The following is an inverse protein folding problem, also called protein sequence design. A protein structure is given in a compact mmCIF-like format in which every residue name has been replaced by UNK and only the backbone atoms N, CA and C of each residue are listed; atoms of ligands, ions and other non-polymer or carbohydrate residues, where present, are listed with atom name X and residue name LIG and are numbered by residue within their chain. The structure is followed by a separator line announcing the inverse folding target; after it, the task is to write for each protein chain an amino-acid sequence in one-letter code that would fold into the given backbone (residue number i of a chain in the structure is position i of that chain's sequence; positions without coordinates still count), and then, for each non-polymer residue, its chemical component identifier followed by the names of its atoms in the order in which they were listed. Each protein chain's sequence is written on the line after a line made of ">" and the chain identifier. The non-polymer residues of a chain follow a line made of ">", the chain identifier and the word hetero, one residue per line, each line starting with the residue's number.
data_IF_333491649238
#
_entry.id   IF_333491649238
#
_cell.length_a   1.000
_cell.length_b   1.000
_cell.length_c   1.000
_cell.angle_alpha   90.00
_cell.angle_beta   90.00
_cell.angle_gamma   90.00
#
_symmetry.space_group_name_H-M   'P 1'
#
loop_
_entity.id
_entity.type
_entity.pdbx_description
1 polymer ?
#
# COMPACT_ATOMS: atom_id res chain seq x y z
N UNK A 1 11.99 9.46 -20.18
CA UNK A 1 12.29 8.39 -20.86
C UNK A 1 12.35 7.05 -19.27
N UNK A 2 11.01 6.81 -18.80
CA UNK A 2 11.34 6.34 -17.42
C UNK A 2 12.39 4.60 -18.05
N UNK A 3 13.88 4.61 -16.95
CA UNK A 3 14.22 3.31 -17.50
C UNK A 3 13.35 2.37 -16.55
N UNK A 4 13.12 0.90 -17.79
CA UNK A 4 12.02 0.31 -17.09
C UNK A 4 12.79 -1.22 -16.05
N UNK A 5 14.39 -1.45 -17.18
CA UNK A 5 14.85 -2.27 -16.52
C UNK A 5 14.53 -2.46 -14.83
N UNK A 6 14.66 -1.76 -14.00
CA UNK A 6 14.14 -1.48 -12.53
C UNK A 6 13.29 -2.29 -12.31
N UNK A 7 11.76 -1.95 -13.19
CA UNK A 7 10.75 -2.68 -13.17
C UNK A 7 10.72 -4.31 -13.37
N UNK A 8 11.82 -5.04 -14.57
CA UNK A 8 11.71 -6.16 -14.67
C UNK A 8 12.86 -6.95 -13.51
N UNK A 9 13.74 -6.29 -13.05
CA UNK A 9 14.66 -6.64 -12.20
C UNK A 9 13.82 -6.74 -10.37
N UNK A 10 12.87 -5.70 -10.51
CA UNK A 10 11.84 -5.84 -9.33
C UNK A 10 11.02 -7.13 -8.86
N UNK A 11 10.53 -7.36 -10.54
CA UNK A 11 9.25 -8.26 -10.71
C UNK A 11 9.94 -9.85 -10.39
N UNK A 12 11.10 -9.65 -11.25
CA UNK A 12 11.68 -11.20 -10.90
C UNK A 12 12.09 -11.48 -9.13
N UNK A 13 12.72 -10.74 -8.57
CA UNK A 13 12.93 -10.68 -7.29
C UNK A 13 11.57 -11.45 -6.25
N UNK A 14 10.25 -10.46 -6.84
CA UNK A 14 9.39 -11.07 -6.06
C UNK A 14 8.80 -12.06 -6.51
N UNK A 15 8.79 -12.56 -7.83
CA UNK A 15 8.14 -14.28 -8.25
C UNK A 15 8.43 -15.51 -7.31
N UNK A 16 9.43 -15.38 -6.33
CA UNK A 16 9.49 -16.06 -5.66
C UNK A 16 8.94 -16.17 -4.14
N UNK A 17 8.34 -14.62 -4.29
CA UNK A 17 8.18 -14.48 -2.61
C UNK A 17 6.92 -14.94 -2.26
N UNK A 18 6.85 -16.07 -1.27
CA UNK A 18 5.94 -16.87 -0.71
C UNK A 18 5.16 -15.99 0.57
N UNK A 19 5.53 -14.72 0.82
CA UNK A 19 5.30 -13.54 2.04
C UNK A 19 4.72 -14.40 3.00
N UNK A 20 4.28 -13.98 4.21
CA UNK A 20 4.21 -14.79 5.65
C UNK A 20 2.34 -14.47 5.95
N UNK A 21 1.58 -15.18 6.56
CA UNK A 21 1.04 -14.64 6.99
C UNK A 21 0.64 -13.60 7.78
N UNK A 22 -0.03 -12.72 8.54
CA UNK A 22 0.45 -11.19 8.84
C UNK A 22 -1.17 -11.30 9.53
N UNK A 23 -1.68 -10.89 10.69
CA UNK A 23 -3.05 -10.72 11.16
C UNK A 23 -3.39 -9.34 11.19
N UNK A 24 -4.14 -8.36 10.45
CA UNK A 24 -4.70 -7.21 10.25
C UNK A 24 -5.55 -7.21 11.25
N UNK A 25 -5.44 -6.11 12.09
CA UNK A 25 -5.56 -5.73 13.20
C UNK A 25 -7.00 -5.07 13.12
N UNK A 26 -6.83 -3.64 12.01
CA UNK A 26 -7.70 -3.05 12.25
C UNK A 26 -8.01 -2.52 10.59
N UNK A 27 -9.03 -2.48 10.43
CA UNK A 27 -9.26 -1.28 9.24
C UNK A 27 -9.08 0.05 9.54
N UNK A 28 -8.57 1.01 8.86
CA UNK A 28 -8.42 2.30 8.86
C UNK A 28 -9.19 2.87 7.04
N UNK A 29 -10.30 4.11 8.05
CA UNK A 29 -10.90 4.75 7.04
C UNK A 29 -9.73 6.02 6.95
N UNK A 30 -8.90 5.84 5.87
CA UNK A 30 -8.47 7.12 5.29
C UNK A 30 -8.24 7.88 4.27
N UNK A 31 -8.60 9.29 4.60
CA UNK A 31 -8.92 10.77 3.67
C UNK A 31 -7.41 10.71 2.73
N UNK A 32 -7.87 10.33 1.48
CA UNK A 32 -6.65 10.94 0.48
C UNK A 32 -6.58 12.16 -0.09
N UNK A 33 -5.62 12.76 -0.73
CA UNK A 33 -5.69 13.69 -1.74
C UNK A 33 -5.60 14.00 -2.75
N UNK A 34 -5.80 12.50 -2.99
CA UNK A 34 -5.63 12.21 -4.71
C UNK A 34 -6.03 13.12 -5.37
N UNK A 35 -6.22 13.73 -6.36
CA UNK A 35 -6.49 14.93 -7.87
C UNK A 35 -6.10 16.41 -7.74
N UNK A 36 -5.15 16.34 -6.81
CA UNK A 36 -4.83 17.46 -6.03
C UNK A 36 -3.87 18.87 -7.26
N UNK A 37 -3.20 17.85 -8.34
CA UNK A 37 -2.20 18.35 -9.15
C UNK A 37 -1.11 17.78 -8.52
N UNK A 38 -0.09 18.60 -9.12
CA UNK A 38 1.51 17.88 -9.02
C UNK A 38 1.76 17.60 -7.63
N UNK A 39 2.14 16.55 -6.93
CA UNK A 39 2.96 16.33 -6.08
C UNK A 39 2.38 14.98 -5.27
N UNK A 40 3.15 15.25 -4.01
CA UNK A 40 3.11 13.36 -3.07
C UNK A 40 1.45 13.46 -2.96
N UNK A 41 0.81 12.48 -3.09
CA UNK A 41 -0.28 12.06 -2.45
C UNK A 41 0.04 11.32 -1.14
N UNK A 42 -0.50 11.92 -0.01
CA UNK A 42 -0.91 12.46 1.49
C UNK A 42 -1.90 11.35 1.91
N UNK A 43 -2.08 10.36 2.50
CA UNK A 43 -2.99 9.92 3.11
C UNK A 43 -3.08 10.51 4.78
N UNK A 44 -3.96 10.49 5.16
CA UNK A 44 -4.78 10.73 7.32
C UNK A 44 -5.50 10.00 7.33
N UNK A 45 -5.24 9.63 8.56
CA UNK A 45 -6.37 8.54 8.94
C UNK A 45 -7.14 9.71 9.51
N UNK A 46 -8.89 9.08 9.47
CA UNK A 46 -9.83 9.51 9.81
C UNK A 46 -11.10 8.89 11.14
N UNK A 47 -10.50 7.36 10.65
CA UNK A 47 -11.18 6.45 11.80
C UNK A 47 -10.80 4.97 11.66
N UNK A 48 -10.43 3.94 12.79
CA UNK A 48 -10.66 2.85 12.57
C UNK A 48 -10.88 1.80 13.20
N UNK A 49 -11.50 0.94 12.92
CA UNK A 49 -12.44 -0.07 13.56
C UNK A 49 -11.48 -1.47 13.82
N UNK A 50 -12.04 -2.42 14.66
CA UNK A 50 -11.02 -3.34 14.62
C UNK A 50 -11.54 -4.49 13.90
N UNK A 51 -10.77 -5.24 12.90
CA UNK A 51 -10.94 -6.49 11.98
C UNK A 51 -11.49 -8.25 12.53
N UNK A 52 -10.96 -7.53 14.22
CA UNK A 52 -11.77 -9.20 14.54
C UNK A 52 -12.50 -8.77 15.32
N UNK A 53 -14.08 -9.77 14.96
CA UNK A 53 -14.82 -9.57 16.00
C UNK A 53 -14.85 -10.24 17.29
N UNK A 54 -15.40 -9.44 18.38
CA UNK A 54 -14.93 -9.77 19.84
C UNK A 54 -16.44 -10.70 19.84
#
# INVERSE_FOLDING_TARGET
>A
RDNLDGIAAAADALAGFAGRPWPARRLHLVGSNIGRGPGPIHYRDIDAWPLHGD
#
